data_IF_642196371300
#
_entry.id   IF_642196371300
#
_cell.length_a   1.000
_cell.length_b   1.000
_cell.length_c   1.000
_cell.angle_alpha   90.00
_cell.angle_beta   90.00
_cell.angle_gamma   90.00
#
_symmetry.space_group_name_H-M   'P 1'
#
loop_
_entity.id
_entity.type
_entity.pdbx_description
1 polymer ?
#
# COMPACT_ATOMS: atom_id res chain seq x y z
N UNK A 1 -13.61 9.90 13.52
CA UNK A 1 -13.48 11.20 12.69
C UNK A 1 -12.27 11.75 13.40
N UNK A 2 -12.24 12.23 14.69
CA UNK A 2 -11.25 13.13 15.09
C UNK A 2 -9.77 12.48 14.70
N UNK A 3 -9.25 11.25 15.15
CA UNK A 3 -8.57 10.32 14.58
C UNK A 3 -7.71 10.83 13.10
N UNK A 4 -8.98 10.50 12.22
CA UNK A 4 -8.34 10.52 10.74
C UNK A 4 -8.55 11.96 11.00
N UNK A 5 -8.60 13.26 10.82
CA UNK A 5 -8.66 14.85 11.29
C UNK A 5 -7.38 14.91 11.18
N UNK A 6 -6.57 14.19 12.81
CA UNK A 6 -5.06 14.15 12.69
C UNK A 6 -4.25 13.69 12.10
N UNK A 7 -4.68 11.87 11.48
CA UNK A 7 -3.54 12.29 11.03
C UNK A 7 -3.84 13.04 9.44
N UNK A 8 -4.36 13.26 9.18
CA UNK A 8 -4.64 13.90 7.27
C UNK A 8 -3.63 15.08 7.92
N UNK A 9 -3.87 15.36 9.01
CA UNK A 9 -2.87 16.94 9.36
C UNK A 9 -1.44 16.55 9.59
N UNK A 10 -1.03 15.69 9.90
CA UNK A 10 0.33 14.88 10.39
C UNK A 10 1.02 14.78 8.91
N UNK A 11 0.01 14.32 7.94
CA UNK A 11 0.80 13.66 6.72
C UNK A 11 1.06 14.97 5.92
N UNK A 12 0.41 16.43 5.64
CA UNK A 12 0.03 17.28 5.01
C UNK A 12 1.26 18.39 5.37
N UNK A 13 1.62 18.37 7.06
CA UNK A 13 2.55 18.72 7.41
C UNK A 13 4.14 18.40 7.26
N UNK A 14 4.37 16.65 6.49
CA UNK A 14 5.30 16.20 6.07
C UNK A 14 5.13 16.24 4.57
N UNK A 15 4.18 17.21 3.91
CA UNK A 15 4.46 17.62 2.06
C UNK A 15 3.47 16.49 1.58
N UNK A 16 2.80 15.62 2.04
CA UNK A 16 2.14 14.74 1.56
C UNK A 16 0.78 15.41 0.98
N UNK A 17 0.52 14.90 0.06
CA UNK A 17 -0.56 15.81 -0.89
C UNK A 17 -1.91 14.93 -1.04
N UNK A 18 -3.64 14.90 -0.72
CA UNK A 18 -4.59 14.02 -1.01
C UNK A 18 -4.25 13.26 -2.40
N UNK A 19 -4.68 12.10 -2.29
CA UNK A 19 -4.61 11.16 -3.51
C UNK A 19 -6.47 10.92 -3.29
N UNK A 20 -7.48 10.87 -4.22
CA UNK A 20 -8.97 10.09 -4.10
C UNK A 20 -9.25 9.58 -5.28
N UNK A 21 -9.55 8.31 -4.54
CA UNK A 21 -9.91 7.59 -6.12
C UNK A 21 -11.85 6.87 -6.54
N UNK A 22 -12.19 6.81 -7.24
CA UNK A 22 -12.90 6.74 -7.44
C UNK A 22 -13.58 4.90 -6.54
N UNK A 23 -15.07 4.70 -6.55
CA UNK A 23 -15.49 3.77 -5.66
C UNK A 23 -15.24 2.35 -6.39
N UNK A 24 -15.01 2.88 -7.83
CA UNK A 24 -15.38 1.79 -8.72
C UNK A 24 -14.41 1.51 -9.55
N UNK A 25 -13.19 0.25 -10.26
CA UNK A 25 -12.56 0.10 -10.62
C UNK A 25 -12.61 -0.73 -11.35
N UNK A 26 -12.20 -0.84 -12.62
CA UNK A 26 -12.01 -2.35 -13.48
C UNK A 26 -11.41 -3.74 -12.83
N UNK A 27 -12.19 -4.55 -12.92
CA UNK A 27 -11.35 -5.77 -12.04
C UNK A 27 -10.31 -5.79 -12.90
N UNK A 28 -9.80 -6.09 -14.06
CA UNK A 28 -8.77 -6.62 -14.62
C UNK A 28 -7.40 -5.83 -13.70
N UNK A 29 -7.59 -4.63 -13.13
CA UNK A 29 -6.64 -4.03 -12.48
C UNK A 29 -6.27 -5.01 -11.16
N UNK A 30 -7.13 -5.83 -10.65
CA UNK A 30 -6.85 -6.80 -9.29
C UNK A 30 -6.92 -8.46 -9.40
N UNK A 31 -6.89 -8.82 -10.54
CA UNK A 31 -7.13 -9.76 -11.30
C UNK A 31 -5.57 -10.17 -11.87
N UNK A 32 -4.98 -8.66 -12.30
CA UNK A 32 -3.45 -9.09 -12.81
C UNK A 32 -2.26 -8.59 -11.60
N UNK A 33 -2.91 -8.24 -10.43
CA UNK A 33 -2.26 -8.00 -9.53
C UNK A 33 -2.46 -8.79 -7.89
N UNK A 34 -3.21 -10.19 -8.04
CA UNK A 34 -3.78 -10.56 -6.78
C UNK A 34 -2.43 -10.55 -5.80
N UNK A 35 -1.14 -10.71 -6.31
CA UNK A 35 -0.16 -10.79 -4.99
C UNK A 35 0.04 -9.35 -3.84
N UNK A 36 -0.76 -8.22 -4.82
CA UNK A 36 -0.79 -7.03 -3.56
C UNK A 36 -2.16 -7.46 -2.74
N UNK A 37 -3.04 -7.90 -3.49
CA UNK A 37 -4.51 -7.99 -2.38
C UNK A 37 -3.93 -8.42 -1.13
N UNK A 38 -4.40 -7.90 0.10
CA UNK A 38 -4.39 -8.69 1.19
C UNK A 38 -5.38 -9.53 1.63
N UNK A 39 -6.26 -9.64 0.44
CA UNK A 39 -7.67 -10.44 0.77
C UNK A 39 -7.76 -10.93 -0.86
N UNK A 40 -8.20 -12.07 -1.48
CA UNK A 40 -8.81 -13.18 -2.84
C UNK A 40 -10.06 -12.46 -3.09
N UNK A 41 -10.67 -12.23 -2.23
CA UNK A 41 -12.29 -12.02 -2.17
C UNK A 41 -12.39 -10.45 -2.24
N UNK A 42 -12.41 -10.19 -3.85
CA UNK A 42 -13.01 -8.71 -4.28
C UNK A 42 -14.39 -8.83 -4.74
N UNK A 43 -15.03 -7.68 -4.28
CA UNK A 43 -16.48 -7.87 -4.78
C UNK A 43 -16.87 -7.15 -6.01
N UNK A 44 -16.88 -7.88 -6.76
CA UNK A 44 -16.99 -7.94 -8.21
C UNK A 44 -18.55 -7.49 -8.47
N UNK A 45 -19.26 -6.76 -9.93
CA UNK A 45 -20.36 -6.59 -9.82
C UNK A 45 -20.08 -5.93 -11.94
N UNK A 46 -21.38 -6.19 -12.73
CA UNK A 46 -21.25 -5.90 -14.10
C UNK A 46 -22.06 -4.67 -13.81
N UNK A 47 -21.18 -3.56 -14.87
CA UNK A 47 -21.63 -2.52 -15.14
C UNK A 47 -22.54 -2.37 -16.18
N UNK A 48 -23.27 -1.39 -16.80
CA UNK A 48 -24.62 -1.03 -17.43
C UNK A 48 -23.91 -1.71 -19.36
N UNK A 49 -22.60 -1.22 -19.27
CA UNK A 49 -21.81 -1.95 -20.48
C UNK A 49 -21.61 -3.57 -20.43
N UNK A 50 -21.77 -3.91 -19.75
CA UNK A 50 -21.46 -5.61 -19.97
C UNK A 50 -20.05 -5.59 -19.16
N UNK A 51 -19.44 -4.22 -18.09
CA UNK A 51 -17.99 -4.96 -17.82
C UNK A 51 -17.83 -5.04 -16.73
N UNK A 52 -17.04 -6.43 -16.32
CA UNK A 52 -16.40 -6.58 -14.99
C UNK A 52 -15.92 -5.65 -14.06
N UNK A 53 -16.53 -5.00 -13.33
CA UNK A 53 -16.55 -3.60 -12.49
C UNK A 53 -15.68 -4.75 -11.09
N UNK A 54 -15.30 -4.01 -10.07
CA UNK A 54 -15.20 -3.88 -8.18
C UNK A 54 -14.93 -2.63 -8.02
N UNK A 55 -15.31 -3.21 -6.54
CA UNK A 55 -15.96 -2.08 -5.36
C UNK A 55 -13.93 -2.32 -5.03
N UNK A 56 -13.07 -1.64 -4.47
CA UNK A 56 -11.98 -0.45 -4.64
C UNK A 56 -11.30 -1.89 -3.19
N UNK A 57 -10.82 -2.73 -3.31
CA UNK A 57 -10.50 -3.52 -2.08
C UNK A 57 -9.19 -2.65 -1.10
N UNK A 58 -8.58 -1.37 -2.02
CA UNK A 58 -6.90 -1.46 -1.23
C UNK A 58 -7.13 -0.38 -2.10
N UNK A 59 -6.24 0.99 -2.02
CA UNK A 59 -5.79 1.86 -2.50
C UNK A 59 -4.90 2.24 -3.08
N UNK A 60 -3.36 1.61 -2.55
CA UNK A 60 -2.26 1.35 -2.83
C UNK A 60 -2.31 0.95 -4.43
N UNK A 61 -2.51 -0.12 -4.77
CA UNK A 61 -2.95 -0.40 -6.16
C UNK A 61 -3.53 0.53 -7.36
N UNK A 62 -4.49 1.05 -6.67
CA UNK A 62 -4.92 2.32 -7.45
C UNK A 62 -3.21 3.51 -7.80
N UNK A 63 -3.25 3.89 -6.34
CA UNK A 63 -1.96 4.77 -6.82
C UNK A 63 -0.99 4.32 -7.46
N UNK A 64 -0.43 3.20 -7.25
CA UNK A 64 0.57 2.42 -8.26
C UNK A 64 0.24 2.25 -9.57
N UNK A 65 -0.76 2.25 -10.77
CA UNK A 65 -1.54 1.95 -11.16
C UNK A 65 -1.59 3.84 -12.07
N UNK A 66 -1.81 4.19 -11.04
CA UNK A 66 -1.91 6.31 -11.98
C UNK A 66 -0.40 6.63 -11.26
N UNK A 67 1.06 6.04 -11.14
CA UNK A 67 1.83 6.58 -11.01
C UNK A 67 2.96 6.17 -12.34
N UNK A 68 3.27 7.28 -12.65
CA UNK A 68 4.16 7.62 -14.16
C UNK A 68 5.52 7.46 -13.56
N UNK A 69 6.35 6.46 -14.55
CA UNK A 69 7.44 6.08 -14.36
C UNK A 69 8.07 6.97 -14.42
N UNK A 70 9.56 7.22 -14.32
CA UNK A 70 10.32 7.95 -15.56
C UNK A 70 10.49 9.22 -14.86
N UNK A 71 9.68 10.11 -13.89
CA UNK A 71 9.71 11.51 -13.38
C UNK A 71 11.09 11.58 -12.83
N UNK A 72 11.68 10.49 -12.17
CA UNK A 72 12.89 10.58 -11.31
C UNK A 72 12.33 11.44 -10.01
N UNK A 73 10.97 11.68 -9.71
CA UNK A 73 10.24 12.45 -8.92
C UNK A 73 10.38 11.46 -7.82
N UNK A 74 10.36 11.68 -6.32
CA UNK A 74 9.18 10.95 -5.28
C UNK A 74 7.84 11.45 -4.84
N UNK A 75 6.69 10.49 -5.17
CA UNK A 75 5.47 11.01 -4.80
C UNK A 75 5.15 11.09 -3.59
N UNK A 76 4.85 11.99 -2.81
CA UNK A 76 4.16 11.63 -1.60
C UNK A 76 2.84 12.01 -1.12
N UNK A 77 1.69 10.58 -1.16
CA UNK A 77 0.55 10.84 -1.35
C UNK A 77 -0.75 10.51 -0.06
N UNK A 78 -1.16 10.95 0.63
CA UNK A 78 -2.20 10.12 1.42
C UNK A 78 -3.63 10.31 1.50
N UNK A 79 -4.46 9.06 1.76
CA UNK A 79 -5.64 8.95 1.63
C UNK A 79 -6.23 8.59 3.16
N UNK A 80 -7.73 8.91 2.68
CA UNK A 80 -8.73 8.83 3.83
C UNK A 80 -9.89 8.21 2.91
N UNK A 81 -9.78 6.89 2.76
CA UNK A 81 -11.20 6.49 1.97
C UNK A 81 -11.34 5.36 2.62
N UNK A 82 -12.84 5.14 1.59
CA UNK A 82 -13.45 3.58 2.40
C UNK A 82 -13.08 2.67 1.28
N UNK A 83 -12.55 1.05 1.80
CA UNK A 83 -12.22 0.26 0.92
C UNK A 83 -13.61 -0.78 1.40
N UNK A 84 -13.32 -1.90 0.34
CA UNK A 84 -14.45 -2.72 0.46
C UNK A 84 -14.02 -4.43 0.53
N UNK A 85 -14.23 -5.14 1.56
CA UNK A 85 -13.61 -6.43 1.84
C UNK A 85 -14.42 -7.54 2.29
N UNK A 86 -15.05 -8.46 1.71
CA UNK A 86 -15.19 -9.69 2.48
C UNK A 86 -15.13 -10.27 3.71
N UNK A 87 -16.12 -10.29 4.69
CA UNK A 87 -15.33 -10.43 5.55
C UNK A 87 -15.58 -12.01 5.73
N UNK A 88 -13.99 -12.88 5.62
CA UNK A 88 -14.07 -14.21 5.60
C UNK A 88 -14.36 -15.24 6.90
N UNK A 89 -14.76 -14.54 7.79
CA UNK A 89 -15.57 -15.57 9.13
C UNK A 89 -17.18 -15.75 8.47
N UNK A 90 -17.73 -15.09 7.81
CA UNK A 90 -19.38 -14.42 7.78
C UNK A 90 -19.80 -14.49 6.09
N UNK A 91 -18.69 -13.96 5.16
CA UNK A 91 -18.98 -13.70 3.76
C UNK A 91 -19.70 -13.17 3.89
N UNK A 92 -20.38 -11.63 4.63
CA UNK A 92 -20.27 -10.99 4.44
C UNK A 92 -19.46 -9.28 4.05
N UNK A 93 -20.23 -8.54 3.43
CA UNK A 93 -19.37 -7.54 2.88
C UNK A 93 -19.41 -6.26 3.71
N UNK A 94 -17.68 -5.55 4.03
CA UNK A 94 -17.68 -4.76 4.64
C UNK A 94 -16.81 -3.67 4.41
N UNK A 95 -17.58 -2.12 4.33
CA UNK A 95 -16.75 -0.91 3.94
C UNK A 95 -15.78 -0.37 5.55
N UNK A 96 -14.97 -0.42 4.72
CA UNK A 96 -13.76 -0.32 6.14
C UNK A 96 -12.85 1.22 5.51
N UNK A 97 -13.54 1.93 6.50
CA UNK A 97 -12.30 2.91 6.32
C UNK A 97 -11.11 2.88 6.78
N UNK A 98 -10.57 3.38 5.46
CA UNK A 98 -8.77 3.49 5.56
C UNK A 98 -8.29 4.90 5.60
N UNK A 99 -7.24 4.70 6.73
CA UNK A 99 -6.36 6.23 6.44
C UNK A 99 -4.63 5.71 6.22
N UNK A 100 -4.11 6.67 5.31
CA UNK A 100 -2.89 5.66 4.93
C UNK A 100 -2.20 6.95 4.27
N UNK A 101 -0.95 6.30 4.06
CA UNK A 101 -0.04 7.45 3.25
C UNK A 101 1.16 6.09 2.66
N UNK A 102 1.13 6.89 1.33
CA UNK A 102 2.19 6.10 0.48
C UNK A 102 3.47 7.03 -0.50
N UNK A 103 4.77 6.78 -0.14
CA UNK A 103 5.99 7.22 -0.74
C UNK A 103 6.29 6.35 -1.92
N UNK A 104 6.35 7.06 -2.92
CA UNK A 104 6.27 6.24 -4.42
C UNK A 104 7.27 6.60 -4.75
N UNK A 105 8.61 6.22 -5.56
CA UNK A 105 9.66 6.11 -6.71
C UNK A 105 10.98 6.42 -6.45
N UNK A 106 11.93 7.24 -6.35
CA UNK A 106 13.29 6.97 -6.09
C UNK A 106 13.03 7.48 -4.58
N UNK A 107 13.03 6.61 -3.83
CA UNK A 107 13.11 6.15 -2.36
C UNK A 107 14.99 6.42 -1.66
N UNK A 108 15.26 6.92 -0.97
CA UNK A 108 16.37 7.04 -0.38
C UNK A 108 16.68 6.50 1.22
N UNK A 109 17.60 6.76 1.73
CA UNK A 109 17.31 6.27 3.50
C UNK A 109 16.61 7.20 3.58
N UNK A 110 16.45 8.53 4.02
CA UNK A 110 15.78 10.21 4.66
C UNK A 110 14.13 9.66 4.58
N UNK A 111 14.27 9.35 2.66
CA UNK A 111 12.41 9.18 2.85
C UNK A 111 11.59 7.62 3.31
N UNK A 112 12.60 7.07 3.55
CA UNK A 112 12.32 5.57 4.36
C UNK A 112 12.46 5.82 5.80
N UNK A 113 13.41 6.45 6.41
CA UNK A 113 13.50 7.05 7.92
C UNK A 113 11.93 8.06 8.31
N UNK A 114 11.77 8.49 7.12
CA UNK A 114 10.62 9.58 7.13
C UNK A 114 9.31 8.85 7.33
N UNK A 115 9.22 7.90 6.34
CA UNK A 115 7.61 7.00 6.45
C UNK A 115 7.92 6.19 7.59
N UNK A 116 9.04 5.59 8.35
CA UNK A 116 8.69 5.00 9.48
C UNK A 116 8.22 6.19 10.67
N UNK A 117 9.17 7.02 10.88
CA UNK A 117 8.48 7.86 11.24
C UNK A 117 6.84 8.42 11.19
N UNK A 118 6.27 8.78 10.13
CA UNK A 118 4.97 8.50 10.43
C UNK A 118 4.39 7.37 10.68
N UNK A 119 4.56 6.65 10.25
CA UNK A 119 3.87 5.23 10.74
C UNK A 119 3.88 5.34 12.52
N UNK A 120 5.04 5.50 13.32
CA UNK A 120 4.93 5.15 14.29
C UNK A 120 3.87 7.24 15.29
N UNK A 121 4.72 7.41 14.77
CA UNK A 121 3.25 8.88 14.75
C UNK A 121 1.71 8.43 14.06
N UNK A 122 1.44 7.51 13.74
CA UNK A 122 0.13 7.52 13.16
C UNK A 122 -0.65 6.79 14.31
N UNK A 123 0.44 5.53 14.45
CA UNK A 123 0.14 4.41 15.62
C UNK A 123 -0.08 5.35 17.03
N UNK A 124 1.01 6.22 17.59
CA UNK A 124 0.67 7.21 18.72
C UNK A 124 -0.74 8.03 18.61
N UNK A 125 -1.13 8.53 17.43
CA UNK A 125 -2.23 9.12 17.51
C UNK A 125 -3.55 8.32 17.65
N UNK A 126 -3.41 7.23 17.02
CA UNK A 126 -4.72 6.13 18.03
C UNK A 126 -4.56 5.58 19.56
N UNK A 127 -3.82 5.25 19.95
CA UNK A 127 -3.06 4.64 21.32
C UNK A 127 -1.55 4.40 21.36
N UNK A 128 -1.32 5.06 22.97
CA UNK A 128 -0.43 5.34 23.33
C UNK A 128 0.53 3.62 23.93
N UNK A 129 -0.07 2.93 23.64
CA UNK A 129 0.26 1.53 23.54
C UNK A 129 -0.07 0.70 22.21
N UNK A 130 1.13 0.33 21.75
CA UNK A 130 1.18 0.03 20.08
C UNK A 130 2.53 -0.92 19.77
N UNK A 131 2.40 -1.26 18.76
CA UNK A 131 3.80 -2.16 18.60
C UNK A 131 3.83 -2.09 16.97
N UNK A 132 4.90 -1.51 16.75
CA UNK A 132 5.55 -1.07 14.91
C UNK A 132 6.71 -2.31 14.77
N UNK A 133 5.78 -3.53 13.84
CA UNK A 133 7.00 -4.29 13.57
C UNK A 133 7.00 -3.67 12.10
N UNK A 134 8.63 -4.14 11.82
CA UNK A 134 9.35 -3.79 10.63
C UNK A 134 9.62 -4.63 9.92
N UNK A 135 9.47 -5.55 9.17
CA UNK A 135 10.27 -5.98 7.75
C UNK A 135 10.57 -5.77 6.80
N UNK A 136 11.83 -6.01 6.69
CA UNK A 136 12.79 -5.59 5.50
C UNK A 136 13.51 -6.72 4.90
N UNK A 137 13.06 -7.01 3.38
CA UNK A 137 13.48 -8.20 2.65
C UNK A 137 14.84 -7.97 2.22
N UNK A 138 15.77 -7.31 2.01
CA UNK A 138 17.12 -7.26 2.08
C UNK A 138 17.75 -7.39 3.19
N UNK A 139 17.29 -7.68 4.60
CA UNK A 139 17.65 -8.08 5.49
C UNK A 139 17.41 -9.64 5.82
N UNK A 140 15.92 -10.02 5.13
CA UNK A 140 16.05 -11.37 4.96
C UNK A 140 16.90 -12.39 3.95
N UNK A 141 16.79 -11.80 2.48
CA UNK A 141 17.71 -12.14 1.70
C UNK A 141 19.47 -12.25 2.01
N UNK A 142 19.57 -11.53 2.72
CA UNK A 142 21.08 -11.57 3.58
C UNK A 142 21.28 -12.89 4.52
N UNK A 143 20.43 -12.93 5.35
CA UNK A 143 20.47 -13.54 6.21
C UNK A 143 20.41 -15.28 4.97
N UNK A 144 19.71 -15.68 4.34
CA UNK A 144 19.20 -16.64 3.34
C UNK A 144 20.49 -16.99 3.02
N UNK A 145 21.51 -15.99 2.39
CA UNK A 145 22.60 -15.73 1.69
C UNK A 145 23.59 -16.30 2.14
N UNK A 146 23.90 -15.88 3.50
CA UNK A 146 25.05 -15.95 4.42
C UNK A 146 24.59 -17.86 5.03
N UNK A 147 23.42 -18.40 5.01
CA UNK A 147 23.12 -20.11 5.24
C UNK A 147 22.89 -20.76 3.96
N UNK A 148 22.42 -20.52 2.85
CA UNK A 148 22.86 -21.21 1.62
C UNK A 148 22.96 -20.45 0.57
N UNK A 149 24.21 -19.82 0.18
CA UNK A 149 24.78 -19.47 -0.78
C UNK A 149 24.54 -20.51 -2.37
N UNK A 150 24.34 -21.53 -2.17
CA UNK A 150 23.90 -22.24 -3.46
C UNK A 150 22.79 -22.09 -4.26
N UNK A 151 21.52 -22.13 -3.06
CA UNK A 151 20.00 -21.92 -3.79
C UNK A 151 20.04 -20.68 -4.13
N UNK A 152 20.79 -19.45 -4.36
CA UNK A 152 20.54 -18.02 -4.87
C UNK A 152 21.10 -17.57 -5.96
N UNK A 153 22.20 -18.61 -6.36
CA UNK A 153 23.14 -18.05 -7.81
C UNK A 153 22.13 -18.62 -8.94
N UNK A 154 21.47 -19.32 -8.63
CA UNK A 154 20.06 -19.38 -9.84
C UNK A 154 19.07 -18.20 -10.23
N UNK A 155 18.86 -17.52 -9.18
CA UNK A 155 17.94 -16.39 -9.10
C UNK A 155 18.68 -15.04 -9.28
N UNK A 156 19.41 -14.70 -9.36
CA UNK A 156 20.18 -13.20 -9.58
C UNK A 156 20.18 -12.91 -11.21
N UNK A 157 19.28 -13.59 -12.14
CA UNK A 157 18.92 -12.95 -13.02
C UNK A 157 17.51 -11.73 -12.96
N UNK A 158 16.99 -11.66 -12.14
CA UNK A 158 15.92 -11.02 -11.63
C UNK A 158 16.34 -9.44 -12.11
N UNK A 159 15.51 -8.48 -12.64
CA UNK A 159 16.35 -7.36 -12.87
C UNK A 159 15.48 -6.24 -11.54
N UNK A 160 16.95 -5.74 -10.77
CA UNK A 160 16.64 -5.15 -9.54
C UNK A 160 15.17 -4.41 -9.67
N UNK A 161 14.31 -4.60 -8.68
CA UNK A 161 13.15 -3.80 -9.02
C UNK A 161 13.52 -2.49 -8.48
N UNK A 162 13.05 -1.47 -9.47
CA UNK A 162 13.20 -0.32 -9.42
C UNK A 162 12.40 0.75 -8.57
N UNK A 163 11.45 -0.38 -8.14
CA UNK A 163 10.16 0.50 -7.39
C UNK A 163 10.34 -0.06 -6.13
N UNK A 164 10.06 1.09 -5.04
CA UNK A 164 10.17 1.16 -3.86
C UNK A 164 8.76 1.64 -3.08
N UNK A 165 8.22 1.11 -2.68
CA UNK A 165 6.87 1.60 -2.03
C UNK A 165 6.82 1.64 -0.61
N UNK A 166 6.68 2.75 0.19
CA UNK A 166 6.61 2.73 1.39
C UNK A 166 5.16 2.89 1.48
N UNK A 167 4.53 2.03 2.21
CA UNK A 167 2.88 2.34 2.87
C UNK A 167 2.64 2.21 4.44
N UNK A 168 2.17 3.13 5.26
CA UNK A 168 1.63 3.10 6.33
C UNK A 168 0.19 3.11 5.84
N UNK A 169 -0.61 1.99 6.83
CA UNK A 169 -1.86 2.11 6.55
C UNK A 169 -2.63 2.41 8.69
#
# INVERSE_FOLDING_TARGET
EQTAFTLRALYRRYGYIPYRMGKFEEYDLYSRNKDFLVSDSVITFTDTNGRLMALKPDVTLSIVKNYREGTGKTEKLYYDENVYRVYRGSGSFREIRQVGLECIGVLDPQAAGEVLTLAARSLEAVSSDYVLDISHLGILSAVLESITPDLFYRRSSLPPAERRICTVY
#
